data_IF_391409299832
#
_entry.id   IF_391409299832
#
_cell.length_a   1.000
_cell.length_b   1.000
_cell.length_c   1.000
_cell.angle_alpha   90.00
_cell.angle_beta   90.00
_cell.angle_gamma   90.00
#
_symmetry.space_group_name_H-M   'P 1'
#
loop_
_entity.id
_entity.type
_entity.pdbx_description
1 polymer ?
#
# COMPACT_ATOMS: atom_id res chain seq x y z
N UNK A 1 13.50 55.78 51.07
CA UNK A 1 15.52 56.06 51.50
C UNK A 1 15.88 54.96 50.28
N UNK A 2 16.11 56.18 49.33
CA UNK A 2 17.65 57.09 49.07
C UNK A 2 18.38 55.30 48.19
N UNK A 3 18.95 56.15 47.10
CA UNK A 3 19.16 57.30 46.31
C UNK A 3 20.24 56.83 45.28
N UNK A 4 19.87 56.89 43.77
CA UNK A 4 20.38 57.80 42.88
C UNK A 4 22.31 56.89 42.90
N UNK A 5 22.75 57.50 41.60
CA UNK A 5 23.05 58.25 40.98
C UNK A 5 23.84 58.10 39.53
N UNK A 6 23.57 58.25 38.39
CA UNK A 6 24.13 59.47 37.29
C UNK A 6 25.92 59.02 37.16
N UNK A 7 26.14 58.26 35.86
CA UNK A 7 26.88 59.51 35.25
C UNK A 7 27.20 58.89 34.00
N UNK A 8 27.03 58.91 32.30
CA UNK A 8 27.43 59.74 31.62
C UNK A 8 28.95 60.26 30.83
N UNK A 9 29.69 59.44 30.34
CA UNK A 9 30.46 59.85 29.51
C UNK A 9 30.39 59.76 27.99
N UNK A 10 30.40 60.58 27.44
CA UNK A 10 30.90 60.40 26.03
C UNK A 10 32.41 60.98 25.40
N UNK A 11 32.81 59.76 24.36
CA UNK A 11 33.83 60.29 23.54
C UNK A 11 33.46 59.63 22.11
N UNK A 12 33.56 60.67 21.59
CA UNK A 12 33.74 60.65 20.04
C UNK A 12 34.99 59.87 19.54
N UNK A 13 34.75 58.80 18.12
CA UNK A 13 36.16 59.06 17.47
C UNK A 13 35.90 58.65 16.03
N UNK A 14 36.39 59.51 15.36
CA UNK A 14 36.03 59.85 13.85
C UNK A 14 36.46 58.26 12.86
N UNK A 15 35.73 58.71 12.10
CA UNK A 15 36.05 57.07 11.09
C UNK A 15 37.38 56.88 10.33
N UNK A 16 38.08 55.78 10.78
CA UNK A 16 38.79 55.25 9.78
C UNK A 16 37.99 54.43 8.59
N UNK A 17 39.00 54.99 7.13
CA UNK A 17 38.50 54.52 5.81
C UNK A 17 39.23 53.46 6.06
N UNK A 18 38.11 52.34 5.01
CA UNK A 18 39.24 51.13 4.57
C UNK A 18 38.02 50.25 4.95
N UNK A 19 36.62 50.74 4.47
CA UNK A 19 35.46 49.96 4.11
C UNK A 19 34.80 49.57 2.86
N UNK A 20 35.74 49.58 1.50
CA UNK A 20 35.46 49.73 0.21
C UNK A 20 36.45 49.15 -0.36
N UNK A 21 35.92 47.47 -0.56
CA UNK A 21 36.85 46.31 -1.05
C UNK A 21 36.31 44.75 -0.30
N UNK A 22 34.92 44.42 -0.31
CA UNK A 22 34.84 43.07 0.52
C UNK A 22 33.13 43.08 -0.52
N UNK A 23 32.65 43.68 -1.13
CA UNK A 23 31.12 43.31 -1.87
C UNK A 23 31.30 43.36 -3.27
N UNK A 24 32.65 43.29 -3.58
CA UNK A 24 32.93 42.79 -5.35
C UNK A 24 33.42 41.53 -5.61
N UNK A 25 33.52 40.21 -4.73
CA UNK A 25 34.11 39.30 -5.26
C UNK A 25 33.21 37.84 -4.75
N UNK A 26 32.10 38.13 -4.75
CA UNK A 26 30.77 37.04 -4.76
C UNK A 26 29.78 37.17 -5.48
N UNK A 27 29.93 37.68 -6.63
CA UNK A 27 29.61 37.59 -8.45
C UNK A 27 30.21 36.16 -9.19
N UNK A 28 30.13 35.27 -7.67
CA UNK A 28 30.21 33.81 -8.57
C UNK A 28 29.75 33.69 -10.05
N UNK A 29 29.82 33.52 -10.96
CA UNK A 29 29.39 32.65 -12.08
C UNK A 29 28.12 31.72 -11.56
N UNK A 30 26.53 32.18 -11.93
CA UNK A 30 26.06 30.86 -11.71
C UNK A 30 26.75 29.31 -12.47
N UNK A 31 27.09 28.51 -11.44
CA UNK A 31 27.76 27.15 -11.93
C UNK A 31 26.38 26.85 -12.72
N UNK A 32 26.61 26.32 -14.08
CA UNK A 32 25.32 26.00 -15.00
C UNK A 32 24.92 25.01 -14.25
N UNK A 33 23.64 25.03 -13.85
CA UNK A 33 23.00 24.13 -13.31
C UNK A 33 23.15 22.62 -14.08
N UNK A 34 24.16 22.03 -14.18
CA UNK A 34 24.52 21.00 -15.35
C UNK A 34 23.44 19.89 -14.90
N UNK A 35 22.83 19.76 -16.06
CA UNK A 35 21.91 18.46 -16.22
C UNK A 35 22.59 17.13 -15.64
N UNK A 36 22.02 17.42 -14.31
CA UNK A 36 22.13 16.07 -13.10
C UNK A 36 20.72 15.64 -14.12
N UNK A 37 21.31 14.88 -14.68
CA UNK A 37 20.29 13.96 -15.29
C UNK A 37 18.98 13.35 -14.41
N UNK A 38 17.86 13.49 -14.57
CA UNK A 38 16.92 13.41 -13.57
C UNK A 38 17.15 11.78 -12.82
N UNK A 39 17.08 11.49 -11.75
CA UNK A 39 17.12 9.97 -11.15
C UNK A 39 15.87 9.64 -11.88
N UNK A 40 15.85 7.94 -12.46
CA UNK A 40 15.28 7.68 -12.59
C UNK A 40 14.80 6.70 -11.62
N UNK A 41 13.74 6.92 -11.21
CA UNK A 41 12.85 5.95 -10.16
C UNK A 41 12.82 4.45 -9.92
N UNK A 42 12.95 4.16 -11.15
CA UNK A 42 13.46 2.26 -11.13
C UNK A 42 15.27 2.42 -10.93
N UNK A 43 15.74 3.22 -10.97
CA UNK A 43 17.45 3.29 -10.83
C UNK A 43 17.77 3.05 -8.88
N UNK A 44 16.52 3.52 -8.29
CA UNK A 44 16.64 2.49 -6.61
C UNK A 44 16.48 1.35 -6.52
N UNK A 45 15.72 0.60 -7.59
CA UNK A 45 15.95 -0.67 -7.19
C UNK A 45 17.14 -2.03 -7.87
N UNK A 46 18.17 -1.00 -8.34
CA UNK A 46 19.32 -1.69 -8.02
C UNK A 46 20.33 -1.00 -7.08
N UNK A 47 19.84 0.14 -5.87
CA UNK A 47 20.27 0.49 -4.82
C UNK A 47 20.74 -0.38 -3.76
N UNK A 48 21.40 -0.35 -2.90
CA UNK A 48 21.27 -1.30 -1.42
C UNK A 48 20.59 -1.06 -0.66
N UNK A 49 20.29 0.66 -0.51
CA UNK A 49 19.64 1.59 0.65
C UNK A 49 18.30 0.89 0.30
N UNK A 50 17.42 1.04 -0.90
CA UNK A 50 16.47 0.97 -1.27
C UNK A 50 15.63 -0.65 -1.84
N UNK A 51 16.65 -1.53 -2.66
CA UNK A 51 16.06 -2.60 -3.56
C UNK A 51 15.62 -3.31 -2.56
N UNK A 52 16.62 -3.94 -0.91
CA UNK A 52 16.07 -5.13 -0.14
C UNK A 52 14.76 -4.72 0.33
N UNK A 53 14.85 -3.66 0.53
CA UNK A 53 13.80 -3.21 0.99
C UNK A 53 12.03 -3.11 0.34
N UNK A 54 12.16 -2.65 -0.66
CA UNK A 54 11.40 -2.81 -1.79
C UNK A 54 11.29 -4.31 -1.83
N UNK A 55 12.03 -5.15 -2.44
CA UNK A 55 11.57 -6.86 -2.34
C UNK A 55 11.36 -6.97 -0.82
N UNK A 56 11.33 -7.10 -0.01
CA UNK A 56 10.54 -7.11 1.72
C UNK A 56 9.22 -6.81 1.43
N UNK A 57 9.13 -5.56 1.47
CA UNK A 57 7.41 -5.15 1.42
C UNK A 57 6.62 -5.92 0.17
N UNK A 58 7.26 -6.48 -1.40
CA UNK A 58 6.65 -6.80 -2.27
C UNK A 58 6.23 -8.63 -2.28
N UNK A 59 7.16 -8.86 -1.74
CA UNK A 59 7.19 -10.32 -0.99
C UNK A 59 5.99 -10.25 -0.15
N UNK A 60 6.01 -9.24 0.84
CA UNK A 60 4.89 -9.98 2.07
C UNK A 60 3.45 -9.28 1.49
N UNK A 61 3.35 -8.51 0.64
CA UNK A 61 2.71 -7.87 0.48
C UNK A 61 1.63 -9.04 -0.62
N UNK A 62 2.76 -9.54 -1.73
CA UNK A 62 2.30 -10.84 -2.69
C UNK A 62 1.65 -11.95 -1.90
N UNK A 63 2.23 -12.55 -0.46
CA UNK A 63 2.36 -13.23 0.11
C UNK A 63 0.81 -13.40 0.94
N UNK A 64 0.31 -12.11 1.58
CA UNK A 64 -0.84 -11.85 2.40
C UNK A 64 -2.17 -11.95 1.13
N UNK A 65 -1.44 -11.71 0.02
CA UNK A 65 -2.67 -11.46 -0.97
C UNK A 65 -2.75 -13.37 -1.69
N UNK A 66 -1.83 -13.74 -1.88
CA UNK A 66 -2.03 -15.40 -2.02
C UNK A 66 -2.76 -15.99 -1.60
N UNK A 67 -2.23 -16.03 -0.49
CA UNK A 67 -3.05 -16.42 0.79
C UNK A 67 -4.58 -16.06 1.31
N UNK A 68 -4.65 -15.03 1.38
CA UNK A 68 -5.96 -14.38 1.64
C UNK A 68 -7.09 -14.79 0.64
N UNK A 69 -6.45 -14.21 -1.02
CA UNK A 69 -7.38 -14.82 -2.03
C UNK A 69 -7.56 -16.41 -2.29
N UNK A 70 -6.66 -17.38 -1.77
CA UNK A 70 -6.72 -19.09 -1.76
C UNK A 70 -8.00 -18.79 -0.92
N UNK A 71 -8.01 -18.73 0.57
CA UNK A 71 -8.79 -18.67 2.03
C UNK A 71 -10.25 -18.55 1.08
N UNK A 72 -10.12 -17.23 0.60
CA UNK A 72 -11.34 -17.07 0.32
C UNK A 72 -12.23 -17.55 -0.97
N UNK A 73 -11.73 -17.71 -1.88
CA UNK A 73 -11.82 -19.13 -3.13
C UNK A 73 -12.30 -20.55 -2.57
N UNK A 74 -11.62 -20.97 -1.16
CA UNK A 74 -11.34 -22.13 -0.52
C UNK A 74 -12.96 -22.19 -0.02
N UNK A 75 -13.35 -21.32 1.17
CA UNK A 75 -14.25 -21.15 1.51
C UNK A 75 -15.29 -20.88 0.63
N UNK A 76 -15.39 -19.85 -0.43
CA UNK A 76 -16.80 -19.94 -1.65
C UNK A 76 -17.09 -20.75 -1.91
N UNK A 77 -15.71 -21.61 -2.37
CA UNK A 77 -16.05 -22.66 -3.76
C UNK A 77 -16.81 -24.40 -3.20
N UNK A 78 -15.29 -24.33 -2.19
CA UNK A 78 -15.36 -26.06 -1.90
C UNK A 78 -15.46 -26.40 -0.32
N UNK A 79 -15.41 -25.33 0.74
CA UNK A 79 -15.63 -25.74 1.86
C UNK A 79 -17.11 -24.86 2.53
N UNK A 80 -18.33 -25.64 2.82
CA UNK A 80 -19.20 -25.03 3.55
C UNK A 80 -19.20 -24.31 4.71
N UNK A 81 -19.36 -23.34 5.04
CA UNK A 81 -19.78 -23.18 6.51
C UNK A 81 -20.67 -22.84 6.82
N UNK A 82 -21.25 -23.51 7.99
CA UNK A 82 -22.50 -23.42 8.58
C UNK A 82 -23.03 -21.62 9.00
N UNK A 83 -21.95 -21.62 9.76
CA UNK A 83 -21.96 -19.67 10.01
C UNK A 83 -22.44 -19.03 8.85
N UNK A 84 -20.94 -19.03 8.04
CA UNK A 84 -21.33 -17.97 7.11
C UNK A 84 -21.51 -18.48 5.59
N UNK A 85 -22.63 -17.41 5.12
CA UNK A 85 -22.84 -17.94 3.73
C UNK A 85 -21.58 -17.50 2.71
N UNK A 86 -21.50 -18.32 1.87
CA UNK A 86 -20.54 -18.54 0.77
C UNK A 86 -19.65 -16.87 0.28
N UNK A 87 -21.15 -16.10 0.01
CA UNK A 87 -21.60 -14.48 -0.71
C UNK A 87 -20.69 -13.56 0.21
N UNK A 88 -20.80 -14.01 1.19
CA UNK A 88 -19.77 -13.46 2.69
C UNK A 88 -18.50 -13.34 3.12
N UNK A 89 -17.90 -14.17 2.42
CA UNK A 89 -16.23 -14.91 2.73
C UNK A 89 -15.36 -14.06 2.53
N UNK A 90 -15.75 -13.07 1.22
CA UNK A 90 -14.53 -12.25 0.67
C UNK A 90 -14.61 -11.03 2.08
N UNK A 91 -16.00 -10.13 2.12
CA UNK A 91 -16.38 -9.27 3.32
C UNK A 91 -15.63 -9.79 4.79
N UNK A 92 -15.92 -10.90 5.22
CA UNK A 92 -15.86 -11.63 6.28
C UNK A 92 -13.85 -11.84 6.63
N UNK A 93 -13.23 -12.52 5.76
CA UNK A 93 -12.39 -12.63 5.70
C UNK A 93 -11.26 -10.98 5.21
N UNK A 94 -11.88 -10.18 4.74
CA UNK A 94 -11.07 -8.78 4.18
C UNK A 94 -11.43 -8.51 5.77
N UNK A 95 -12.34 -8.05 6.73
CA UNK A 95 -12.71 -7.23 7.37
C UNK A 95 -11.35 -7.91 8.81
N UNK A 96 -11.60 -9.43 8.76
CA UNK A 96 -10.98 -10.21 9.75
C UNK A 96 -9.65 -9.46 9.83
N UNK A 97 -8.96 -9.27 8.58
CA UNK A 97 -7.82 -8.54 7.79
C UNK A 97 -7.28 -7.42 8.42
N UNK A 98 -8.25 -6.52 8.08
CA UNK A 98 -8.57 -4.61 8.19
C UNK A 98 -8.75 -4.50 9.74
N UNK A 99 -9.35 -5.40 10.98
CA UNK A 99 -9.27 -5.40 12.01
C UNK A 99 -7.97 -4.84 13.12
N UNK A 100 -6.94 -5.70 12.53
CA UNK A 100 -5.49 -5.29 13.45
C UNK A 100 -5.34 -4.24 12.71
N UNK A 101 -5.12 -3.25 11.69
CA UNK A 101 -5.11 -2.27 11.27
C UNK A 101 -6.15 -1.18 12.32
N UNK A 102 -7.16 -1.49 12.78
CA UNK A 102 -8.08 -0.38 13.35
C UNK A 102 -7.81 -0.06 15.06
N UNK A 103 -6.95 -1.62 15.45
CA UNK A 103 -6.74 -1.75 16.67
C UNK A 103 -5.50 -1.62 17.24
N UNK A 104 -4.45 -1.71 16.17
CA UNK A 104 -2.87 -2.10 16.38
C UNK A 104 -2.04 -0.45 15.46
N UNK A 105 -2.67 -0.26 14.85
CA UNK A 105 -1.70 0.85 13.65
C UNK A 105 -1.09 2.24 14.69
N UNK A 106 -1.51 2.65 15.94
CA UNK A 106 -0.96 3.73 16.48
C UNK A 106 0.25 2.88 17.81
N UNK A 107 -0.11 1.90 18.11
CA UNK A 107 1.06 1.32 18.77
C UNK A 107 2.03 0.48 17.62
N UNK A 108 1.67 0.19 16.63
CA UNK A 108 2.83 0.20 15.38
C UNK A 108 3.28 1.17 15.07
N UNK A 109 2.89 2.51 15.34
CA UNK A 109 3.89 3.89 14.73
C UNK A 109 4.96 3.90 16.02
N UNK A 110 4.08 3.28 17.47
CA UNK A 110 5.45 4.05 18.72
C UNK A 110 6.61 2.93 18.52
N UNK A 111 6.04 1.67 18.10
CA UNK A 111 7.36 0.99 17.62
C UNK A 111 8.22 1.23 16.88
N UNK A 112 8.11 1.45 15.34
CA UNK A 112 8.54 2.21 14.51
C UNK A 112 9.33 3.47 14.86
N UNK A 113 8.67 4.42 15.44
CA UNK A 113 9.67 5.25 15.73
C UNK A 113 10.72 4.78 17.02
N UNK A 114 10.11 3.63 18.26
CA UNK A 114 11.28 3.77 19.70
C UNK A 114 12.61 2.83 18.73
N UNK A 115 12.23 1.98 17.78
CA UNK A 115 12.89 0.97 17.54
C UNK A 115 13.91 1.26 15.86
N UNK A 116 15.03 0.26 15.89
CA UNK A 116 15.33 0.45 14.78
C UNK A 116 14.70 -0.31 13.34
N UNK A 117 14.47 0.18 12.29
CA UNK A 117 13.12 -0.30 11.82
C UNK A 117 13.85 -1.45 10.62
N UNK A 118 15.13 -1.90 10.43
CA UNK A 118 15.35 -2.45 9.94
C UNK A 118 15.55 -4.23 11.00
N UNK A 119 15.65 -3.43 12.00
CA UNK A 119 15.58 -4.70 13.09
C UNK A 119 14.12 -5.56 13.42
N UNK A 120 12.88 -4.23 13.31
CA UNK A 120 11.71 -4.57 12.89
C UNK A 120 10.85 -5.16 11.98
N UNK A 121 11.64 -4.52 10.85
CA UNK A 121 11.51 -5.60 9.44
C UNK A 121 11.85 -6.68 9.72
N UNK A 122 13.14 -7.46 10.34
CA UNK A 122 13.43 -8.60 10.20
C UNK A 122 12.64 -9.28 11.40
N UNK A 123 12.26 -8.78 12.81
CA UNK A 123 11.51 -9.38 13.37
C UNK A 123 9.77 -9.51 12.93
N UNK A 124 9.16 -8.41 12.29
CA UNK A 124 7.63 -8.67 11.30
C UNK A 124 8.05 -9.85 10.16
N UNK A 125 9.34 -9.83 9.51
CA UNK A 125 9.28 -10.92 9.02
C UNK A 125 9.64 -12.53 9.64
N UNK A 126 10.36 -12.44 10.34
CA UNK A 126 9.91 -13.92 11.55
C UNK A 126 8.54 -14.15 11.65
N UNK A 127 7.97 -13.37 12.22
CA UNK A 127 6.12 -13.52 12.07
C UNK A 127 5.18 -13.99 11.12
N UNK A 128 6.09 -13.23 10.05
CA UNK A 128 5.19 -14.07 9.08
C UNK A 128 5.69 -15.37 8.69
N UNK A 129 6.90 -15.72 8.38
CA UNK A 129 7.10 -17.08 8.24
C UNK A 129 6.47 -18.03 9.58
N UNK A 130 6.31 -17.59 10.77
CA UNK A 130 5.50 -18.62 11.65
C UNK A 130 3.94 -18.49 11.34
N UNK A 131 3.49 -17.33 11.24
CA UNK A 131 1.76 -17.56 10.40
C UNK A 131 1.80 -17.99 9.39
N UNK A 132 2.48 -18.54 8.04
CA UNK A 132 2.73 -19.38 7.14
C UNK A 132 2.57 -21.03 7.71
N UNK A 133 3.73 -20.78 8.73
CA UNK A 133 3.55 -22.58 9.30
C UNK A 133 2.05 -22.74 9.86
N UNK A 134 1.51 -21.94 10.11
CA UNK A 134 0.33 -22.46 11.14
C UNK A 134 -0.86 -22.29 10.07
N UNK A 135 -0.54 -21.43 9.06
CA UNK A 135 -1.54 -21.43 7.93
C UNK A 135 -1.00 -23.11 7.26
N UNK A 136 0.01 -23.16 6.84
CA UNK A 136 0.17 -24.28 6.03
C UNK A 136 -0.84 -25.55 6.88
N UNK A 137 -0.47 -25.94 8.35
CA UNK A 137 -1.41 -26.53 9.21
C UNK A 137 -2.54 -26.45 8.89
N UNK A 138 -3.51 -25.00 8.83
CA UNK A 138 -4.92 -25.02 9.11
C UNK A 138 -5.48 -25.60 7.15
N UNK A 139 -4.58 -25.38 6.20
CA UNK A 139 -4.33 -25.60 4.78
C UNK A 139 -4.93 -27.12 4.42
N UNK A 140 -4.16 -27.30 5.36
CA UNK A 140 -4.01 -29.24 5.38
C UNK A 140 -4.94 -30.04 6.29
N UNK A 141 -5.43 -29.48 6.95
CA UNK A 141 -6.56 -29.96 7.67
C UNK A 141 -8.29 -29.15 7.93
N UNK A 142 -7.58 -28.46 6.55
CA UNK A 142 -9.23 -27.53 6.09
C UNK A 142 -9.55 -26.76 7.45
N UNK A 143 -9.17 -26.19 8.71
CA UNK A 143 -9.74 -25.38 9.51
C UNK A 143 -9.69 -24.56 9.36
N UNK A 144 -11.29 -23.93 9.31
CA UNK A 144 -11.68 -22.54 8.50
C UNK A 144 -11.33 -21.19 9.99
N UNK A 145 -11.49 -21.93 11.46
CA UNK A 145 -11.31 -20.88 11.88
C UNK A 145 -9.38 -20.80 12.61
N UNK A 146 -8.57 -22.04 12.41
CA UNK A 146 -6.96 -21.95 11.96
C UNK A 146 -6.67 -20.77 11.28
N UNK A 147 -7.84 -20.81 9.60
CA UNK A 147 -6.94 -20.18 8.85
C UNK A 147 -7.57 -18.59 9.10
N UNK A 148 -8.58 -18.32 9.61
CA UNK A 148 -9.06 -17.18 9.58
C UNK A 148 -7.95 -16.33 11.05
N UNK A 149 -7.91 -17.14 12.22
CA UNK A 149 -6.29 -16.78 12.92
C UNK A 149 -5.32 -16.09 11.65
N UNK A 150 -5.01 -17.39 10.82
CA UNK A 150 -3.95 -16.33 9.68
C UNK A 150 -4.24 -15.55 9.62
N UNK A 151 -5.41 -15.21 9.03
CA UNK A 151 -5.60 -13.52 7.99
C UNK A 151 -5.53 -12.90 9.40
N UNK A 152 -5.98 -12.76 10.45
CA UNK A 152 -5.66 -11.81 11.36
C UNK A 152 -4.42 -11.14 11.86
N UNK A 153 -3.59 -12.58 11.91
CA UNK A 153 -2.27 -12.22 12.11
C UNK A 153 -1.28 -11.54 11.21
N UNK A 154 -1.91 -12.11 9.81
CA UNK A 154 -1.10 -11.46 8.54
C UNK A 154 -2.01 -9.81 8.73
N UNK A 155 -3.06 -10.14 8.66
CA UNK A 155 -3.63 -7.86 9.07
C UNK A 155 -2.69 -7.62 10.18
N UNK A 156 -2.27 -7.83 11.23
CA UNK A 156 -1.19 -7.91 12.39
C UNK A 156 0.35 -7.48 12.25
N UNK A 157 0.55 -8.64 11.14
CA UNK A 157 1.78 -8.46 10.85
C UNK A 157 1.77 -7.62 9.90
N UNK A 158 1.10 -6.82 8.51
CA UNK A 158 1.28 -5.76 7.55
C UNK A 158 0.94 -4.50 8.26
N UNK A 159 0.12 -4.39 9.65
CA UNK A 159 -0.42 -3.09 10.29
C UNK A 159 1.04 -2.96 11.19
N UNK A 160 1.72 -3.99 11.71
CA UNK A 160 2.93 -3.69 12.46
C UNK A 160 4.20 -3.03 11.08
N UNK A 161 4.02 -3.66 10.07
CA UNK A 161 4.74 -3.03 9.19
C UNK A 161 4.98 -1.99 8.05
N UNK A 162 3.53 -1.24 8.28
CA UNK A 162 3.08 -0.08 7.82
C UNK A 162 3.70 1.26 7.59
N UNK A 163 4.14 1.18 9.67
CA UNK A 163 4.71 2.69 10.22
C UNK A 163 6.06 2.88 9.34
N UNK A 164 6.28 1.47 9.56
CA UNK A 164 7.96 1.06 9.35
C UNK A 164 8.43 1.52 7.40
N UNK A 165 7.57 1.25 7.17
CA UNK A 165 7.27 1.92 5.35
C UNK A 165 7.78 2.91 5.35
N UNK A 166 6.19 3.67 5.79
CA UNK A 166 6.75 5.47 5.85
C UNK A 166 8.31 5.75 6.60
N UNK A 167 8.34 5.83 7.62
CA UNK A 167 9.78 5.49 8.27
C UNK A 167 10.90 5.50 7.67
N UNK A 168 10.85 4.68 7.35
CA UNK A 168 12.17 3.88 6.23
C UNK A 168 12.92 4.78 5.20
N UNK A 169 11.89 5.69 4.36
CA UNK A 169 12.24 6.05 2.90
C UNK A 169 12.88 7.46 3.34
N UNK A 170 12.11 8.26 4.45
CA UNK A 170 12.67 9.25 4.53
C UNK A 170 14.42 9.59 4.76
N UNK A 171 14.75 8.26 5.46
CA UNK A 171 15.75 7.96 6.34
C UNK A 171 17.29 7.68 4.95
N UNK A 172 16.27 6.92 3.93
CA UNK A 172 17.45 6.28 3.05
C UNK A 172 17.26 6.88 1.20
N UNK A 173 16.76 7.90 1.53
CA UNK A 173 16.46 9.06 0.06
C UNK A 173 16.25 10.13 0.04
N UNK A 174 16.83 11.10 -0.76
CA UNK A 174 17.09 12.70 -0.83
C UNK A 174 15.41 13.13 -0.64
N UNK A 175 15.21 14.48 -0.24
CA UNK A 175 13.51 14.82 -0.74
C UNK A 175 13.28 14.66 -2.28
N UNK A 176 14.02 14.82 -3.58
CA UNK A 176 14.27 14.64 -4.72
C UNK A 176 13.88 13.25 -5.03
N UNK A 177 14.67 12.00 -4.37
CA UNK A 177 13.89 11.07 -4.71
C UNK A 177 13.08 10.03 -3.99
N UNK A 178 12.06 10.89 -3.10
CA UNK A 178 10.87 10.62 -2.19
C UNK A 178 9.78 10.08 -2.60
N UNK A 179 9.29 11.74 -3.76
CA UNK A 179 8.34 11.20 -4.31
C UNK A 179 8.08 10.10 -5.65
N UNK A 180 9.35 9.75 -6.12
CA UNK A 180 9.75 8.79 -7.20
C UNK A 180 9.83 6.80 -5.76
N UNK A 181 10.20 7.49 -5.09
CA UNK A 181 10.89 6.03 -4.21
C UNK A 181 8.96 5.69 -3.27
N UNK A 182 8.20 7.04 -2.94
CA UNK A 182 7.06 6.42 -2.62
C UNK A 182 5.80 5.76 -3.56
N UNK A 183 5.71 6.04 -5.00
CA UNK A 183 5.01 6.19 -6.11
C UNK A 183 5.95 4.50 -6.23
N UNK A 184 7.46 4.22 -6.42
CA UNK A 184 7.95 2.55 -6.08
C UNK A 184 7.40 1.62 -5.43
N UNK A 185 7.04 2.11 -4.23
CA UNK A 185 6.66 1.50 -3.35
C UNK A 185 5.08 1.13 -3.46
N UNK A 186 4.60 2.11 -3.91
CA UNK A 186 3.11 2.01 -3.89
C UNK A 186 2.69 0.96 -5.44
N UNK A 187 3.08 1.78 -6.15
CA UNK A 187 3.15 0.10 -7.36
C UNK A 187 3.49 -1.06 -6.90
N UNK A 188 4.60 -1.52 -6.37
CA UNK A 188 5.36 -2.42 -6.18
C UNK A 188 4.21 -3.35 -5.35
N UNK A 189 3.59 -2.33 -4.20
CA UNK A 189 2.37 -2.75 -3.17
C UNK A 189 0.90 -3.38 -4.57
N UNK A 190 0.62 -2.46 -5.13
CA UNK A 190 -0.31 -2.74 -6.38
C UNK A 190 -0.42 -3.76 -7.21
N UNK A 191 1.27 -4.37 -8.22
CA UNK A 191 1.56 -5.42 -8.76
C UNK A 191 1.79 -6.79 -7.41
N UNK A 192 2.16 -6.54 -6.52
CA UNK A 192 2.37 -7.75 -5.56
C UNK A 192 0.38 -8.33 -5.18
N UNK A 193 -0.36 -7.40 -5.27
CA UNK A 193 -1.72 -7.52 -4.57
C UNK A 193 -2.34 -8.50 -6.15
N UNK A 194 -1.65 -7.67 -7.08
CA UNK A 194 -2.34 -8.53 -8.09
C UNK A 194 -1.89 -10.11 -8.11
N UNK A 195 -0.15 -10.31 -8.55
CA UNK A 195 0.32 -11.41 -8.68
C UNK A 195 -0.26 -11.88 -7.77
N UNK A 196 -0.63 -12.01 -6.57
CA UNK A 196 -0.79 -12.50 -4.78
C UNK A 196 -2.06 -12.92 -5.58
N UNK A 197 -3.17 -12.43 -6.02
CA UNK A 197 -4.72 -12.76 -6.16
C UNK A 197 -4.45 -13.90 -7.75
N UNK A 198 -3.80 -13.10 -8.03
CA UNK A 198 -3.44 -14.23 -9.58
C UNK A 198 -2.75 -15.63 -9.46
N UNK A 199 -2.08 -15.23 -8.66
CA UNK A 199 -1.22 -17.08 -8.01
C UNK A 199 -2.21 -17.71 -7.26
N UNK A 200 -2.67 -17.02 -6.08
CA UNK A 200 -3.41 -17.69 -5.12
C UNK A 200 -4.56 -17.99 -6.16
N UNK A 201 -5.55 -17.61 -6.90
CA UNK A 201 -6.45 -18.56 -8.01
C UNK A 201 -6.37 -19.66 -8.36
N UNK A 202 -4.73 -19.72 -9.05
CA UNK A 202 -4.36 -20.48 -10.16
C UNK A 202 -4.33 -21.61 -9.27
N UNK A 203 -3.06 -21.65 -8.11
CA UNK A 203 -2.83 -22.30 -7.06
C UNK A 203 -4.03 -23.37 -6.41
N UNK A 204 -5.20 -22.53 -6.25
CA UNK A 204 -6.13 -22.78 -5.15
C UNK A 204 -6.95 -23.78 -6.50
N UNK A 205 -7.18 -23.84 -7.62
CA UNK A 205 -7.58 -24.48 -8.78
C UNK A 205 -7.06 -25.55 -9.20
N UNK A 206 -6.03 -25.80 -8.71
CA UNK A 206 -5.20 -27.39 -9.30
C UNK A 206 -6.08 -28.47 -8.58
N UNK A 207 -5.87 -29.12 -9.30
CA UNK A 207 -6.29 -30.91 -9.19
C UNK A 207 -6.11 -31.26 -8.04
N UNK A 208 -7.21 -31.95 -7.20
CA UNK A 208 -6.84 -32.73 -5.93
C UNK A 208 -5.83 -33.78 -6.28
N UNK A 209 -6.26 -34.78 -7.28
CA UNK A 209 -5.73 -35.96 -7.49
C UNK A 209 -3.88 -35.74 -7.69
N UNK A 210 -3.87 -34.43 -8.11
CA UNK A 210 -2.21 -34.89 -8.70
C UNK A 210 -1.45 -34.85 -7.20
N UNK A 211 -0.04 -34.98 -7.74
CA UNK A 211 1.06 -34.77 -6.40
C UNK A 211 1.60 -33.45 -6.08
N UNK A 212 0.89 -32.46 -6.84
CA UNK A 212 0.76 -31.11 -5.44
C UNK A 212 -0.80 -30.61 -5.59
N UNK A 213 -1.53 -31.26 -4.40
CA UNK A 213 -2.97 -30.73 -4.52
C UNK A 213 -3.21 -29.18 -4.19
N UNK A 214 -4.61 -28.69 -4.26
CA UNK A 214 -4.04 -27.11 -4.18
C UNK A 214 -4.16 -26.67 -2.81
N UNK A 215 -4.41 -27.35 -2.02
CA UNK A 215 -3.92 -26.70 -0.58
C UNK A 215 -2.41 -27.06 -0.30
N UNK A 216 -2.33 -28.08 -0.47
CA UNK A 216 -0.08 -27.81 -0.41
C UNK A 216 -0.11 -26.95 -1.68
N UNK A 217 -0.18 -26.99 -2.50
CA UNK A 217 0.29 -25.70 -3.45
C UNK A 217 0.38 -24.24 -2.93
N UNK A 218 -0.97 -23.88 -2.49
CA UNK A 218 -0.91 -22.48 -1.73
C UNK A 218 -0.05 -22.83 -0.30
N UNK A 219 -0.30 -23.59 0.43
CA UNK A 219 0.85 -23.60 1.54
C UNK A 219 2.43 -23.50 1.28
N UNK A 220 2.74 -24.04 0.03
CA UNK A 220 3.89 -24.45 0.08
C UNK A 220 4.60 -23.11 -0.54
N UNK A 221 3.90 -22.42 -1.74
CA UNK A 221 3.81 -20.86 -2.41
C UNK A 221 4.11 -19.64 -1.26
N UNK A 222 3.49 -20.39 -0.46
CA UNK A 222 3.05 -19.26 0.63
C UNK A 222 4.02 -18.51 1.77
N UNK A 223 4.67 -20.17 2.16
CA UNK A 223 5.71 -20.59 3.13
C UNK A 223 7.03 -19.64 2.07
N UNK A 224 7.48 -20.42 0.96
CA UNK A 224 8.26 -19.83 0.32
C UNK A 224 8.32 -18.43 0.17
N UNK A 225 7.16 -17.74 -0.38
CA UNK A 225 7.23 -15.73 -0.18
C UNK A 225 7.57 -15.83 1.43
N UNK A 226 7.37 -16.37 2.03
CA UNK A 226 7.35 -15.64 3.67
C UNK A 226 8.78 -15.76 3.92
N UNK A 227 9.68 -16.93 3.41
CA UNK A 227 10.96 -16.96 3.57
C UNK A 227 11.74 -16.42 3.30
N UNK A 228 11.50 -16.61 1.18
CA UNK A 228 12.26 -15.35 0.31
C UNK A 228 12.16 -13.70 1.22
N UNK A 229 11.02 -13.75 1.33
CA UNK A 229 11.11 -11.69 2.26
C UNK A 229 12.16 -11.73 3.25
N UNK A 230 11.91 -12.71 4.44
CA UNK A 230 12.50 -12.89 5.20
C UNK A 230 14.26 -12.97 5.18
N UNK A 231 14.48 -13.84 4.04
CA UNK A 231 15.78 -14.49 3.54
C UNK A 231 16.04 -12.67 3.01
N UNK A 232 15.33 -11.82 2.21
CA UNK A 232 15.69 -10.42 1.52
C UNK A 232 15.82 -9.51 2.79
N UNK A 233 15.22 -9.46 3.43
CA UNK A 233 15.28 -8.40 4.75
C UNK A 233 16.42 -8.62 5.66
N UNK A 234 17.18 -9.93 5.85
CA UNK A 234 18.35 -9.34 5.73
C UNK A 234 19.21 -8.51 5.40
N UNK A 235 19.36 -8.18 4.70
CA UNK A 235 20.02 -6.72 3.44
C UNK A 235 19.44 -5.44 3.72
N UNK A 236 18.30 -5.61 4.37
CA UNK A 236 17.72 -4.00 4.78
C UNK A 236 19.07 -3.39 5.38
N UNK A 237 19.43 -2.51 5.38
CA UNK A 237 20.36 -1.64 5.46
C UNK A 237 19.40 -1.00 7.03
N UNK A 238 20.75 -0.68 8.35
CA UNK A 238 20.65 -0.19 9.54
C UNK A 238 19.63 0.84 9.35
N UNK A 239 18.36 1.25 9.81
CA UNK A 239 17.70 2.43 10.45
C UNK A 239 17.66 3.05 11.43
N UNK A 240 18.76 3.82 12.05
CA UNK A 240 17.95 4.06 13.75
C UNK A 240 16.74 4.28 13.87
N UNK A 241 16.31 4.24 15.46
CA UNK A 241 15.16 4.92 16.05
C UNK A 241 15.62 6.61 15.79
N UNK A 242 14.30 6.93 15.69
CA UNK A 242 13.86 8.35 15.83
C UNK A 242 13.69 8.97 17.47
N UNK A 243 12.77 7.65 18.08
CA UNK A 243 12.68 7.95 19.65
C UNK A 243 12.94 7.20 20.74
N UNK A 244 14.65 6.78 20.83
CA UNK A 244 14.47 5.32 21.79
C UNK A 244 14.37 5.60 23.28
N UNK A 245 14.07 7.12 23.67
CA UNK A 245 13.02 6.76 25.02
C UNK A 245 11.83 6.83 24.95
N UNK A 246 11.38 6.97 23.77
CA UNK A 246 9.98 6.38 23.92
C UNK A 246 9.61 5.52 25.37
N UNK A 247 8.77 5.67 25.92
CA UNK A 247 7.56 5.09 26.44
C UNK A 247 6.28 4.43 25.65
N UNK A 248 6.51 3.25 25.60
CA UNK A 248 5.09 2.78 24.28
C UNK A 248 3.86 2.76 25.18
N UNK A 249 2.98 3.17 24.77
CA UNK A 249 1.71 2.77 25.47
C UNK A 249 0.82 1.80 24.60
N UNK A 250 0.61 1.00 25.54
CA UNK A 250 0.27 -0.47 25.26
C UNK A 250 -1.26 -0.09 25.12
N UNK A 251 -1.86 1.11 25.46
CA UNK A 251 -3.28 1.04 25.21
C UNK A 251 -3.33 1.47 24.00
N UNK A 252 -4.21 0.69 22.87
CA UNK A 252 -4.28 0.97 21.57
C UNK A 252 -5.48 2.50 21.74
N UNK A 253 -6.46 2.64 22.53
CA UNK A 253 -7.29 3.41 22.55
C UNK A 253 -6.99 4.60 22.41
N UNK A 254 -6.48 4.68 23.78
CA UNK A 254 -5.78 6.22 24.50
C UNK A 254 -5.01 6.52 23.53
N UNK A 255 -4.31 5.48 22.66
CA UNK A 255 -3.04 6.49 21.65
C UNK A 255 -3.77 6.73 20.09
N UNK A 256 -4.99 5.95 20.12
CA UNK A 256 -5.48 6.43 18.70
C UNK A 256 -5.93 7.24 19.09
N UNK A 257 -7.11 7.74 20.05
CA UNK A 257 -7.22 8.73 20.53
C UNK A 257 -6.64 10.51 20.64
N UNK A 258 -5.36 10.04 20.69
CA UNK A 258 -3.91 11.06 21.23
C UNK A 258 -3.76 10.89 20.35
N UNK A 259 -3.49 10.35 18.93
CA UNK A 259 -3.08 10.44 17.31
C UNK A 259 -4.10 11.97 16.95
N UNK A 260 -5.18 11.26 16.98
CA UNK A 260 -6.52 11.92 16.16
C UNK A 260 -6.57 12.99 16.97
N UNK A 261 -6.55 13.62 18.10
CA UNK A 261 -6.40 14.75 18.77
C UNK A 261 -5.09 15.60 18.51
N UNK A 262 -3.95 15.30 18.32
CA UNK A 262 -3.10 16.04 17.92
C UNK A 262 -3.56 16.37 15.99
N UNK A 263 -3.36 15.24 15.32
CA UNK A 263 -3.80 16.04 14.10
C UNK A 263 -4.76 16.87 13.85
N UNK A 264 -5.81 16.86 14.36
CA UNK A 264 -7.18 17.50 14.77
C UNK A 264 -6.91 19.20 15.15
N UNK A 265 -5.05 19.54 15.61
CA UNK A 265 -4.64 20.38 15.77
C UNK A 265 -4.09 21.40 14.95
N UNK A 266 -3.81 21.03 13.36
CA UNK A 266 -3.32 21.01 12.47
C UNK A 266 -4.48 20.54 11.17
N UNK A 267 -5.19 21.26 11.32
CA UNK A 267 -6.82 21.35 10.03
C UNK A 267 -6.16 20.84 8.26
N UNK A 268 -4.88 21.02 8.70
CA UNK A 268 -4.86 20.92 6.60
C UNK A 268 -4.10 19.13 6.95
N UNK A 269 -3.66 19.10 8.36
CA UNK A 269 -2.88 17.38 8.28
C UNK A 269 -4.37 16.43 8.36
N UNK A 270 -5.60 16.85 9.22
CA UNK A 270 -6.63 16.37 9.23
C UNK A 270 -7.42 16.01 8.24
N UNK A 271 -7.83 17.20 7.70
CA UNK A 271 -8.13 17.54 6.11
C UNK A 271 -7.87 16.58 5.38
N UNK A 272 -6.32 16.30 4.92
CA UNK A 272 -5.75 15.57 4.28
C UNK A 272 -6.10 14.06 4.64
N UNK A 273 -5.56 13.46 6.01
CA UNK A 273 -6.03 12.55 6.47
C UNK A 273 -7.47 11.48 6.19
N UNK A 274 -8.67 12.69 6.30
CA UNK A 274 -9.96 12.46 6.25
C UNK A 274 -9.74 11.99 4.42
N UNK A 275 -9.04 12.98 3.51
CA UNK A 275 -9.31 12.30 2.33
C UNK A 275 -8.97 11.18 1.73
N UNK A 276 -7.33 11.19 2.25
CA UNK A 276 -6.87 9.78 2.21
C UNK A 276 -8.00 8.44 2.36
N UNK A 277 -8.63 8.64 3.74
CA UNK A 277 -9.34 7.61 4.50
C UNK A 277 -10.55 7.58 3.43
N UNK A 278 -10.94 8.83 2.95
CA UNK A 278 -12.11 8.41 1.71
C UNK A 278 -11.81 7.88 0.70
N UNK A 279 -10.44 8.34 -0.02
CA UNK A 279 -10.19 7.04 -0.87
C UNK A 279 -10.02 5.86 -0.90
N UNK A 280 -9.23 5.30 0.20
CA UNK A 280 -8.68 4.14 0.94
C UNK A 280 -10.55 3.35 0.88
N UNK A 281 -10.85 4.02 1.41
CA UNK A 281 -12.47 3.64 1.56
C UNK A 281 -13.36 3.25 0.01
N UNK A 282 -13.42 4.19 -0.84
CA UNK A 282 -13.70 4.02 -1.66
C UNK A 282 -13.56 2.91 -2.67
N UNK A 283 -11.98 2.84 -2.75
CA UNK A 283 -11.42 1.20 -3.24
C UNK A 283 -11.33 0.33 -2.61
N UNK A 284 -11.26 0.26 -1.41
CA UNK A 284 -11.86 -1.05 -0.54
C UNK A 284 -12.95 -1.49 -1.31
N UNK A 285 -14.41 -0.31 -1.24
CA UNK A 285 -15.70 -0.67 -1.89
C UNK A 285 -15.81 -1.25 -2.86
N UNK A 286 -14.89 -1.22 -4.10
CA UNK A 286 -14.80 -1.21 -5.47
C UNK A 286 -14.11 -2.81 -5.63
N UNK A 287 -12.98 -2.57 -4.80
CA UNK A 287 -12.08 -4.05 -5.01
C UNK A 287 -13.35 -5.33 -4.56
N UNK A 288 -13.89 -4.77 -3.41
CA UNK A 288 -14.89 -5.77 -2.66
C UNK A 288 -16.24 -5.98 -3.66
N UNK A 289 -16.25 -5.60 -4.58
CA UNK A 289 -17.72 -5.53 -5.40
C UNK A 289 -17.50 -6.46 -6.75
N UNK A 290 -15.63 -6.59 -7.04
CA UNK A 290 -15.82 -7.09 -8.42
C UNK A 290 -16.22 -8.65 -8.32
N UNK A 291 -16.39 -9.25 -7.52
CA UNK A 291 -16.68 -10.62 -7.91
C UNK A 291 -18.37 -10.46 -8.25
N UNK A 292 -18.89 -9.96 -7.26
CA UNK A 292 -20.63 -10.03 -7.61
C UNK A 292 -20.90 -8.78 -8.72
N UNK A 293 -19.92 -8.13 -9.14
CA UNK A 293 -20.34 -7.07 -10.63
C UNK A 293 -19.97 -7.98 -11.67
N UNK A 294 -19.20 -8.60 -11.77
CA UNK A 294 -18.89 -9.50 -12.80
C UNK A 294 -19.82 -10.69 -13.04
N UNK A 295 -20.54 -11.29 -12.06
CA UNK A 295 -21.23 -12.43 -11.64
C UNK A 295 -22.62 -11.83 -12.24
N UNK A 296 -23.30 -10.88 -11.21
CA UNK A 296 -24.34 -10.84 -11.25
C UNK A 296 -25.22 -9.28 -12.11
N UNK A 297 -24.07 -8.42 -12.72
CA UNK A 297 -24.46 -7.27 -13.56
C UNK A 297 -22.93 -7.93 -15.16
N UNK A 298 -22.29 -8.41 -14.95
CA UNK A 298 -21.62 -8.61 -15.85
C UNK A 298 -21.59 -10.18 -16.56
N UNK A 299 -22.40 -10.78 -16.11
CA UNK A 299 -22.85 -12.50 -16.25
C UNK A 299 -21.47 -13.30 -16.64
N UNK A 300 -19.96 -12.91 -16.02
CA UNK A 300 -19.36 -13.46 -15.83
C UNK A 300 -18.77 -14.48 -15.00
N UNK A 301 -17.78 -15.34 -15.34
CA UNK A 301 -17.37 -16.13 -14.41
C UNK A 301 -16.39 -15.54 -13.78
N UNK A 302 -15.49 -16.55 -12.91
CA UNK A 302 -14.50 -16.28 -12.18
C UNK A 302 -13.27 -15.68 -12.55
N UNK A 303 -13.04 -16.26 -14.13
CA UNK A 303 -11.82 -15.56 -15.01
C UNK A 303 -12.24 -14.46 -14.94
N UNK A 304 -13.15 -13.44 -15.11
CA UNK A 304 -14.04 -12.09 -15.71
C UNK A 304 -13.63 -11.69 -14.13
N UNK A 305 -13.97 -11.81 -13.31
CA UNK A 305 -13.53 -11.41 -11.58
C UNK A 305 -12.14 -10.83 -12.09
N UNK A 306 -11.59 -11.77 -12.18
CA UNK A 306 -10.38 -11.53 -12.01
C UNK A 306 -9.43 -10.39 -12.95
N UNK A 307 -9.92 -10.63 -14.39
CA UNK A 307 -10.04 -9.78 -15.38
C UNK A 307 -10.28 -8.92 -15.12
N UNK A 308 -11.26 -8.12 -14.02
CA UNK A 308 -11.64 -6.83 -13.28
C UNK A 308 -10.95 -6.31 -12.19
N UNK A 309 -10.25 -7.25 -11.68
CA UNK A 309 -8.99 -6.74 -10.78
C UNK A 309 -7.71 -6.66 -10.96
N UNK A 310 -7.77 -7.46 -12.52
CA UNK A 310 -5.87 -6.93 -13.58
C UNK A 310 -6.06 -5.68 -13.86
N UNK A 311 -7.18 -5.64 -14.50
CA UNK A 311 -7.29 -4.14 -15.26
C UNK A 311 -7.59 -3.03 -14.18
N UNK A 312 -8.28 -3.00 -13.12
CA UNK A 312 -7.80 -2.16 -12.16
C UNK A 312 -6.83 -1.90 -11.05
N UNK A 313 -6.05 -3.22 -11.51
CA UNK A 313 -4.55 -2.82 -10.89
C UNK A 313 -3.45 -2.64 -11.65
N UNK A 314 -3.62 -2.47 -12.89
CA UNK A 314 -2.75 -1.81 -13.99
C UNK A 314 -3.23 -0.60 -14.07
N UNK A 315 -4.78 -0.44 -13.80
CA UNK A 315 -5.18 1.75 -13.71
C UNK A 315 -4.19 2.05 -12.64
N UNK A 316 -4.26 1.34 -11.10
CA UNK A 316 -3.90 2.05 -10.04
C UNK A 316 -2.16 2.26 -10.24
N UNK A 317 -1.36 1.15 -10.61
CA UNK A 317 -0.20 0.93 -10.98
C UNK A 317 0.23 2.06 -12.09
N UNK A 318 -0.47 2.35 -13.15
CA UNK A 318 0.24 3.12 -14.49
C UNK A 318 -0.05 4.53 -13.68
N UNK A 319 -1.16 4.93 -13.18
CA UNK A 319 -1.66 6.25 -12.23
C UNK A 319 -0.45 7.02 -11.30
N UNK A 320 -0.47 5.76 -9.99
CA UNK A 320 0.67 5.73 -9.77
C UNK A 320 1.84 6.58 -10.20
N UNK A 321 2.79 5.70 -11.29
CA UNK A 321 3.82 6.26 -12.02
C UNK A 321 3.67 7.27 -12.85
N UNK A 322 2.34 7.59 -13.60
CA UNK A 322 1.93 8.71 -13.97
C UNK A 322 1.80 10.24 -13.19
N UNK A 323 1.74 9.96 -11.76
CA UNK A 323 1.79 11.41 -10.65
C UNK A 323 3.03 11.60 -10.37
N UNK A 324 4.24 11.11 -11.14
CA UNK A 324 5.40 11.65 -10.91
C UNK A 324 5.69 12.75 -11.75
N UNK A 325 5.66 12.08 -12.82
CA UNK A 325 5.31 12.99 -14.14
C UNK A 325 4.37 14.67 -14.15
N UNK A 326 2.83 14.14 -13.96
CA UNK A 326 2.00 15.13 -13.66
C UNK A 326 2.30 15.80 -12.81
N UNK A 327 2.87 15.80 -11.76
CA UNK A 327 3.33 16.48 -10.32
C UNK A 327 4.13 17.71 -10.71
N UNK A 328 5.01 17.23 -12.06
CA UNK A 328 6.23 17.42 -12.42
C UNK A 328 7.51 17.48 -10.60
N UNK A 329 7.43 16.40 -10.17
CA UNK A 329 8.12 15.86 -9.08
C UNK A 329 8.09 16.90 -8.03
N UNK A 330 6.88 17.50 -7.73
CA UNK A 330 6.55 18.47 -6.71
C UNK A 330 5.47 18.13 -5.81
N UNK A 331 5.02 18.08 -4.71
CA UNK A 331 3.65 17.83 -4.08
C UNK A 331 2.68 18.59 -4.89
N UNK A 332 1.57 18.50 -5.87
CA UNK A 332 0.55 19.64 -6.71
C UNK A 332 -0.59 18.73 -5.84
N UNK A 333 -0.74 19.37 -5.05
CA UNK A 333 -2.75 19.40 -3.88
C UNK A 333 -3.55 19.31 -5.04
N UNK A 334 -3.33 20.43 -6.61
CA UNK A 334 -4.31 20.34 -7.67
C UNK A 334 -4.78 18.91 -8.34
N UNK A 335 -3.95 18.12 -8.49
CA UNK A 335 -4.07 16.96 -8.88
C UNK A 335 -5.16 16.22 -8.37
N UNK A 336 -4.85 16.05 -6.80
CA UNK A 336 -6.37 15.38 -5.94
C UNK A 336 -7.44 15.77 -6.46
N UNK A 337 -8.28 16.90 -6.61
CA UNK A 337 -9.73 17.33 -7.04
C UNK A 337 -9.72 16.72 -8.85
N UNK A 338 -8.86 16.99 -9.16
CA UNK A 338 -8.51 16.52 -10.81
C UNK A 338 -9.14 15.45 -10.91
N UNK A 339 -8.02 14.10 -10.31
CA UNK A 339 -8.57 12.44 -9.74
C UNK A 339 -10.29 12.71 -9.31
N UNK A 340 -10.50 12.81 -8.51
CA UNK A 340 -11.51 12.80 -7.77
C UNK A 340 -12.70 13.24 -8.60
N UNK A 341 -12.25 14.42 -9.41
CA UNK A 341 -13.43 14.39 -10.58
C UNK A 341 -13.48 13.36 -11.76
N UNK A 342 -11.98 13.02 -12.15
CA UNK A 342 -11.81 11.97 -13.12
C UNK A 342 -12.70 10.33 -12.41
N UNK A 343 -12.58 10.22 -11.57
CA UNK A 343 -12.90 8.66 -11.10
C UNK A 343 -14.36 9.23 -10.92
N UNK A 344 -15.22 10.24 -10.45
CA UNK A 344 -16.76 10.26 -10.88
C UNK A 344 -17.10 9.63 -12.27
N UNK A 345 -16.33 10.69 -12.89
CA UNK A 345 -16.84 10.61 -14.38
C UNK A 345 -17.09 9.13 -14.73
N UNK A 346 -15.84 8.44 -14.73
CA UNK A 346 -16.10 7.05 -15.16
C UNK A 346 -16.38 6.07 -14.48
N UNK A 347 -17.01 6.20 -12.74
CA UNK A 347 -17.83 5.72 -12.07
C UNK A 347 -19.16 5.68 -12.80
N UNK A 348 -19.49 7.03 -13.31
CA UNK A 348 -20.80 7.01 -13.59
C UNK A 348 -20.78 6.59 -14.88
N UNK A 349 -19.80 6.79 -16.07
CA UNK A 349 -19.85 6.28 -17.09
C UNK A 349 -20.09 4.39 -16.96
N UNK A 350 -19.12 3.66 -16.14
CA UNK A 350 -19.50 2.38 -15.49
C UNK A 350 -20.78 2.00 -15.59
N UNK A 351 -21.34 2.58 -14.75
CA UNK A 351 -22.92 2.73 -14.13
C UNK A 351 -23.70 2.30 -15.64
N UNK A 352 -23.53 3.43 -16.45
CA UNK A 352 -24.48 3.48 -17.57
C UNK A 352 -23.81 2.43 -19.04
N UNK A 353 -22.50 2.37 -18.81
CA UNK A 353 -21.37 1.17 -19.54
C UNK A 353 -22.41 -0.40 -19.43
N UNK A 354 -22.53 -0.64 -17.72
CA UNK A 354 -22.60 -2.13 -17.41
C UNK A 354 -24.41 -2.45 -17.23
N UNK A 355 -24.72 -1.23 -16.93
CA UNK A 355 -26.51 -1.24 -17.46
C UNK A 355 -27.30 -2.03 -18.63
N UNK A 356 -28.19 -2.49 -18.80
CA UNK A 356 -28.54 -2.97 -19.38
C UNK A 356 -28.21 -4.18 -20.73
N UNK A 357 -27.08 -4.66 -20.08
CA UNK A 357 -26.28 -6.07 -20.86
C UNK A 357 -27.17 -7.13 -21.22
N UNK A 358 -27.05 -7.36 -22.31
CA UNK A 358 -27.74 -8.79 -22.49
C UNK A 358 -27.45 -10.07 -21.45
N UNK A 359 -28.46 -10.75 -20.81
CA UNK A 359 -28.29 -11.55 -20.04
C UNK A 359 -27.54 -12.82 -21.26
N UNK A 360 -26.26 -13.75 -21.17
CA UNK A 360 -26.57 -14.81 -22.13
C UNK A 360 -27.24 -15.77 -21.65
N UNK A 361 -27.14 -17.17 -22.30
CA UNK A 361 -27.92 -18.21 -21.83
C UNK A 361 -26.78 -19.16 -20.99
N UNK A 362 -25.18 -18.63 -21.08
CA UNK A 362 -24.64 -19.18 -19.79
C UNK A 362 -23.41 -18.27 -19.99
N UNK A 363 -23.04 -18.46 -18.64
CA UNK A 363 -22.02 -17.49 -17.99
C UNK A 363 -20.75 -17.44 -19.32
N UNK A 364 -20.18 -16.13 -19.20
CA UNK A 364 -19.29 -15.85 -20.22
C UNK A 364 -17.86 -15.99 -19.55
N UNK A 365 -17.15 -16.96 -20.15
CA UNK A 365 -16.20 -17.37 -20.66
C UNK A 365 -15.20 -16.22 -20.39
N UNK A 366 -13.74 -15.71 -20.27
CA UNK A 366 -12.60 -14.65 -20.37
C UNK A 366 -13.14 -14.16 -22.13
N UNK A 367 -13.00 -15.71 -22.82
CA UNK A 367 -12.90 -15.51 -24.06
C UNK A 367 -14.31 -14.91 -24.52
N UNK A 368 -15.49 -15.53 -24.45
CA UNK A 368 -16.82 -15.03 -24.54
C UNK A 368 -17.05 -13.45 -23.86
N UNK A 369 -16.17 -12.99 -23.35
CA UNK A 369 -16.51 -11.63 -22.44
C UNK A 369 -15.32 -11.13 -23.53
N UNK A 370 -14.58 -11.03 -24.05
CA UNK A 370 -13.36 -10.49 -24.58
C UNK A 370 -13.59 -10.31 -26.03
N UNK A 371 -14.22 -11.13 -26.82
CA UNK A 371 -14.12 -11.67 -27.97
C UNK A 371 -15.15 -11.73 -28.78
N UNK A 372 -16.32 -11.81 -27.57
CA UNK A 372 -17.94 -12.27 -27.84
C UNK A 372 -18.90 -11.08 -28.98
N UNK A 373 -20.09 -11.22 -29.18
CA UNK A 373 -20.81 -10.34 -29.94
C UNK A 373 -21.07 -8.87 -29.15
N UNK A 374 -20.98 -9.04 -27.54
CA UNK A 374 -20.96 -7.80 -27.01
C UNK A 374 -20.23 -7.25 -26.34
N UNK A 375 -18.79 -7.95 -27.44
CA UNK A 375 -17.49 -7.74 -26.65
C UNK A 375 -17.20 -5.96 -26.32
N UNK A 376 -17.88 -5.20 -27.51
CA UNK A 376 -17.58 -3.48 -27.46
C UNK A 376 -18.12 -3.37 -26.17
N UNK A 377 -19.05 -3.47 -25.19
CA UNK A 377 -19.89 -2.56 -24.33
C UNK A 377 -18.68 -3.46 -23.19
N UNK A 378 -18.89 -4.65 -23.08
CA UNK A 378 -17.69 -5.32 -22.40
C UNK A 378 -15.67 -4.02 -22.02
N UNK A 379 -15.27 -4.06 -23.21
CA UNK A 379 -14.09 -3.21 -23.37
C UNK A 379 -15.00 -1.57 -23.07
N UNK A 380 -15.69 -1.02 -22.85
CA UNK A 380 -16.50 0.00 -22.26
C UNK A 380 -16.36 -0.08 -20.90
N UNK A 381 -16.59 -1.34 -20.28
CA UNK A 381 -16.76 -1.50 -19.05
C UNK A 381 -14.90 -1.75 -18.73
N UNK A 382 -14.27 -2.40 -18.94
CA UNK A 382 -12.72 -2.37 -18.84
C UNK A 382 -12.25 -0.69 -18.88
N UNK A 383 -12.72 -0.16 -19.96
CA UNK A 383 -11.63 1.12 -19.84
C UNK A 383 -11.99 2.02 -19.23
N UNK A 384 -13.29 2.26 -18.15
CA UNK A 384 -13.95 3.18 -17.29
C UNK A 384 -13.31 2.50 -15.85
N UNK A 385 -13.08 1.02 -15.97
CA UNK A 385 -12.34 0.48 -14.47
C UNK A 385 -10.83 0.97 -14.98
N UNK A 386 -10.66 0.87 -15.38
CA UNK A 386 -9.23 1.36 -15.75
C UNK A 386 -8.42 2.83 -15.97
N UNK A 387 -9.81 3.47 -16.34
CA UNK A 387 -9.68 4.93 -16.19
C UNK A 387 -10.21 5.48 -14.79
N UNK A 388 -10.58 4.61 -13.58
CA UNK A 388 -11.48 5.08 -12.72
C UNK A 388 -10.33 4.72 -11.42
N UNK A 389 -9.38 3.92 -11.84
CA UNK A 389 -8.58 3.66 -11.08
C UNK A 389 -6.80 4.01 -10.76
#
# INVERSE_FOLDING_TARGET
MSGANRAAASAAATPAAGATNIQQAEEGTPMPEAAAGHPNQFALLSQRRFAPFFWTQFLGAANDNVFKFAFTMLVTYRIGVSWMPPSMAGLVIGAVFIAPFLLFSATAGQLADKYDKATLTRMVKNLEVAIMLIGTFGLFVQNVPVLLACIFLLGLHSTLFGPVKYAYLPQHLTERELTGGNGMIEMGTFVAILLGNVIGGVLIALPEDTWLPSAKAVALTSLALAVAGRVVAHWVPATPSTAPALRVNWNPFSETWRNLRLAHENVVVFRSLLGISWMWFFGAVFLSQFPSLAKDVLHGNEHVASLLLVVFSIGIGTGSLLCETLSRRHVEIGLVPVGAFGMTVFAVDLYFAARGLPTPAAPHTLAGFTTGAAAWAHWRVLADLALLA
#
